data_IF_789442048487
#
_entry.id   IF_789442048487
#
_cell.length_a   1.000
_cell.length_b   1.000
_cell.length_c   1.000
_cell.angle_alpha   90.00
_cell.angle_beta   90.00
_cell.angle_gamma   90.00
#
_symmetry.space_group_name_H-M   'P 1'
#
loop_
_entity.id
_entity.type
_entity.pdbx_description
1 polymer ?
#
# COMPACT_ATOMS: atom_id res chain seq x y z
N UNK A 1 17.27 -5.08 -2.78
CA UNK A 1 17.30 -3.75 -1.76
C UNK A 1 17.84 -4.08 -0.88
N UNK A 2 18.49 -3.39 0.23
CA UNK A 2 19.27 -3.43 1.46
C UNK A 2 18.28 -2.99 2.51
N UNK A 3 17.91 -3.65 3.81
CA UNK A 3 17.37 -3.67 4.68
C UNK A 3 17.06 -1.64 5.05
N UNK A 4 18.60 -1.20 4.98
CA UNK A 4 18.30 0.27 5.40
C UNK A 4 17.66 0.98 4.44
N UNK A 5 17.48 0.90 3.32
CA UNK A 5 16.59 1.18 2.18
C UNK A 5 14.92 0.63 2.28
N UNK A 6 14.79 -0.23 2.98
CA UNK A 6 13.20 -0.94 2.82
C UNK A 6 13.16 0.01 4.06
N UNK A 7 13.59 0.36 5.71
CA UNK A 7 12.65 1.06 6.36
C UNK A 7 13.03 2.30 5.76
N UNK A 8 13.86 3.05 6.00
CA UNK A 8 13.69 4.34 4.94
C UNK A 8 12.48 4.69 4.09
N UNK A 9 12.50 3.64 3.19
CA UNK A 9 10.96 3.61 2.64
C UNK A 9 9.55 3.47 3.15
N UNK A 10 9.48 2.65 4.59
CA UNK A 10 8.56 2.43 5.25
C UNK A 10 8.75 3.27 6.26
N UNK A 11 9.40 4.12 6.86
CA UNK A 11 9.39 5.21 7.61
C UNK A 11 8.39 6.41 7.44
N UNK A 12 7.37 6.44 7.00
CA UNK A 12 6.54 7.83 6.54
C UNK A 12 4.68 6.66 7.10
N UNK A 13 4.05 7.11 7.70
CA UNK A 13 2.69 6.64 8.61
C UNK A 13 1.94 6.48 7.12
N UNK A 14 1.88 7.63 6.57
CA UNK A 14 0.72 6.94 5.09
C UNK A 14 1.28 6.14 3.97
N UNK A 15 2.55 6.01 3.76
CA UNK A 15 3.31 5.21 3.05
C UNK A 15 2.98 3.48 3.86
N UNK A 16 3.24 3.36 5.03
CA UNK A 16 3.28 2.10 5.72
C UNK A 16 1.83 1.86 5.50
N UNK A 17 1.05 2.55 5.78
CA UNK A 17 -0.43 2.16 6.09
C UNK A 17 -1.17 1.29 4.39
N UNK A 18 -0.52 2.60 3.28
CA UNK A 18 -0.61 2.21 2.14
C UNK A 18 -0.40 0.71 1.63
N UNK A 19 1.20 0.58 1.79
CA UNK A 19 1.70 -0.58 1.62
C UNK A 19 1.42 -1.92 2.43
N UNK A 20 0.76 -1.63 3.90
CA UNK A 20 0.58 -2.72 4.33
C UNK A 20 -1.42 -3.25 3.83
N UNK A 21 -2.47 -2.39 3.50
CA UNK A 21 -3.32 -2.26 3.40
C UNK A 21 -3.43 -2.91 1.60
N UNK A 22 -2.59 -2.82 0.71
CA UNK A 22 -2.01 -3.04 -0.37
C UNK A 22 -1.77 -5.08 -0.06
N UNK A 23 -0.71 -5.09 0.53
CA UNK A 23 -0.18 -6.48 1.14
C UNK A 23 -2.00 -7.44 1.54
N UNK A 24 -2.56 -7.07 2.60
CA UNK A 24 -4.04 -7.63 3.12
C UNK A 24 -4.59 -7.61 1.86
N UNK A 25 -4.53 -6.69 0.37
CA UNK A 25 -5.98 -6.78 -0.42
C UNK A 25 -5.29 -7.60 -1.34
N UNK A 26 -4.21 -7.73 -1.50
CA UNK A 26 -3.19 -8.33 -2.29
C UNK A 26 -2.71 -6.89 -3.84
N UNK A 27 -4.08 -6.02 -3.68
CA UNK A 27 -3.56 -5.05 -5.01
C UNK A 27 -5.01 -3.65 -4.34
N UNK A 28 -4.64 -2.58 -4.60
CA UNK A 28 -5.80 -1.50 -4.23
C UNK A 28 -5.30 -0.60 -5.46
N UNK A 29 -6.24 0.10 -6.55
CA UNK A 29 -6.45 1.40 -6.95
C UNK A 29 -6.21 2.83 -6.12
N UNK A 30 -5.31 3.93 -6.96
CA UNK A 30 -5.66 5.28 -5.79
C UNK A 30 -6.70 5.50 -5.45
N UNK A 31 -7.83 5.25 -5.87
CA UNK A 31 -9.00 5.82 -5.54
C UNK A 31 -9.33 4.94 -4.19
N UNK A 32 -9.24 3.74 -3.95
CA UNK A 32 -9.89 2.90 -2.66
C UNK A 32 -8.69 3.56 -1.70
N UNK A 33 -7.23 3.54 -2.28
CA UNK A 33 -6.14 4.29 -0.93
C UNK A 33 -6.69 5.33 -0.76
N UNK A 34 -7.39 6.49 -1.04
CA UNK A 34 -7.80 7.98 -1.06
C UNK A 34 -8.47 7.96 -0.10
N UNK A 35 -9.96 6.64 -0.28
CA UNK A 35 -10.89 7.11 0.96
C UNK A 35 -10.45 5.97 1.96
N UNK A 36 -9.74 4.92 2.03
CA UNK A 36 -9.37 4.32 3.42
C UNK A 36 -8.64 5.06 4.29
N UNK A 37 -7.63 5.83 3.79
CA UNK A 37 -6.41 7.01 4.53
C UNK A 37 -7.46 8.08 4.88
N UNK A 38 -8.40 8.69 4.21
CA UNK A 38 -9.05 10.10 4.11
C UNK A 38 -7.80 11.06 3.86
N UNK A 39 -6.97 10.71 2.41
CA UNK A 39 -5.73 11.61 2.33
C UNK A 39 -6.06 12.22 0.69
N UNK A 40 -5.75 13.33 0.22
CA UNK A 40 -5.64 13.47 -1.23
C UNK A 40 -4.93 13.22 -1.94
N UNK A 41 -5.80 12.98 -3.33
CA UNK A 41 -5.04 12.33 -4.46
C UNK A 41 -4.08 12.35 -4.97
N UNK A 42 -3.54 13.70 -4.44
CA UNK A 42 -1.96 13.89 -4.95
C UNK A 42 -0.97 13.31 -3.56
N UNK A 43 -1.28 13.56 -2.43
CA UNK A 43 -0.89 13.28 -1.43
C UNK A 43 -0.46 11.64 -1.84
N UNK A 44 -1.67 10.91 -1.54
CA UNK A 44 -1.47 9.69 -1.84
C UNK A 44 -0.68 9.16 -3.51
N UNK A 45 -0.94 9.77 -4.40
CA UNK A 45 0.54 9.81 -5.35
C UNK A 45 1.48 9.94 -5.42
N UNK A 46 2.17 10.80 -4.51
CA UNK A 46 3.42 10.71 -4.38
C UNK A 46 3.66 9.97 -3.40
N UNK A 47 3.04 8.92 -2.43
CA UNK A 47 3.46 8.01 -1.68
C UNK A 47 3.84 6.71 -2.30
N UNK A 48 2.35 6.71 -3.39
CA UNK A 48 2.60 5.52 -4.84
C UNK A 48 3.69 5.87 -5.67
N UNK A 49 4.34 7.14 -5.70
CA UNK A 49 5.36 7.15 -6.42
C UNK A 49 6.73 6.69 -5.62
N UNK A 50 6.96 7.21 -4.52
CA UNK A 50 7.83 6.92 -4.05
C UNK A 50 8.32 5.26 -3.69
N UNK A 51 7.16 4.71 -3.42
CA UNK A 51 7.14 3.24 -2.61
C UNK A 51 7.46 2.50 -4.31
N UNK A 52 7.27 2.81 -5.57
CA UNK A 52 7.64 2.62 -6.81
C UNK A 52 8.76 2.66 -6.98
N UNK A 53 9.16 3.84 -6.84
CA UNK A 53 10.83 3.96 -6.78
C UNK A 53 11.74 3.01 -5.98
N UNK A 54 11.24 2.93 -4.54
CA UNK A 54 12.13 2.12 -3.90
C UNK A 54 12.09 0.30 -4.14
N UNK A 55 11.08 0.13 -5.34
CA UNK A 55 10.96 -0.83 -5.39
C UNK A 55 9.81 -2.04 -5.60
N UNK A 56 8.75 -1.30 -4.10
CA UNK A 56 7.66 -2.04 -2.89
C UNK A 56 7.22 -2.13 -3.69
N UNK A 57 6.14 -1.73 -4.89
CA UNK A 57 5.29 -1.61 -5.84
C UNK A 57 5.64 -1.77 -7.00
N UNK A 58 4.94 -2.37 -7.55
CA UNK A 58 4.89 -2.33 -9.19
C UNK A 58 3.25 -2.02 -9.14
N UNK A 59 2.65 -1.12 -10.45
CA UNK A 59 1.77 -0.74 -10.57
C UNK A 59 1.09 -1.55 -12.18
N UNK A 60 -0.60 -1.74 -12.65
CA UNK A 60 -0.85 -2.02 -13.92
C UNK A 60 -1.98 -0.93 -14.01
N UNK A 61 -1.64 -0.94 -14.87
CA UNK A 61 -3.19 0.21 -15.98
C UNK A 61 -4.28 -0.50 -16.32
N UNK A 62 -5.27 -0.69 -15.72
CA UNK A 62 -6.73 -1.60 -16.62
C UNK A 62 -7.61 -0.73 -16.63
N UNK A 63 -7.70 -0.34 -17.95
CA UNK A 63 -8.69 0.83 -18.51
C UNK A 63 -8.36 2.02 -17.70
N UNK A 64 -9.26 2.87 -16.65
CA UNK A 64 -8.75 4.12 -16.60
C UNK A 64 -8.08 4.70 -15.49
N UNK A 65 -8.11 2.83 -14.52
CA UNK A 65 -7.58 2.37 -13.08
C UNK A 65 -6.31 2.57 -13.38
N UNK A 66 -5.57 2.67 -12.07
CA UNK A 66 -3.84 2.00 -12.12
C UNK A 66 -4.11 1.24 -10.75
N UNK A 67 -3.90 0.00 -10.39
CA UNK A 67 -3.96 -0.39 -9.82
C UNK A 67 -2.49 -1.11 -9.30
N UNK A 68 -2.26 -1.16 -7.64
CA UNK A 68 -0.79 -1.35 -7.36
C UNK A 68 -0.90 -2.73 -6.73
N UNK A 69 0.19 -3.44 -6.81
CA UNK A 69 0.38 -4.64 -6.18
C UNK A 69 2.30 -4.48 -4.76
N UNK A 70 1.94 -5.52 -4.45
CA UNK A 70 3.58 -5.85 -3.98
C UNK A 70 4.46 -6.41 -5.21
N UNK A 71 5.21 -5.71 -5.36
CA UNK A 71 6.61 -6.31 -6.69
C UNK A 71 6.74 -7.66 -6.30
N UNK A 72 6.88 -8.68 -7.13
CA UNK A 72 6.85 -10.02 -6.67
C UNK A 72 8.14 -10.59 -6.66
N UNK A 73 9.36 -9.34 -7.32
CA UNK A 73 10.79 -9.83 -7.11
C UNK A 73 10.94 -9.21 -5.12
N UNK A 74 10.64 -8.73 -4.19
CA UNK A 74 10.28 -8.52 -3.13
C UNK A 74 11.36 -9.39 -2.57
N UNK A 75 12.22 -9.51 -1.80
CA UNK A 75 12.74 -10.73 -0.62
C UNK A 75 12.03 -11.37 -0.38
N UNK A 76 11.87 -12.72 0.02
CA UNK A 76 10.95 -13.26 1.41
C UNK A 76 10.76 -12.74 2.15
N UNK A 77 12.30 -12.31 3.22
CA UNK A 77 11.71 -11.74 4.58
C UNK A 77 11.54 -10.18 4.26
N UNK A 78 11.21 -9.35 3.25
CA UNK A 78 10.66 -8.14 3.36
C UNK A 78 9.15 -8.80 2.96
N UNK A 79 9.05 -9.50 2.45
CA UNK A 79 7.28 -10.08 2.54
C UNK A 79 6.81 -10.32 3.86
N UNK A 80 7.61 -11.28 4.40
CA UNK A 80 7.46 -11.80 5.79
C UNK A 80 7.21 -10.74 6.81
N UNK A 81 7.90 -9.34 6.57
CA UNK A 81 7.84 -8.89 7.61
C UNK A 81 6.81 -7.95 7.29
N UNK A 82 6.23 -7.57 5.92
CA UNK A 82 5.31 -7.10 5.92
C UNK A 82 3.93 -7.54 6.46
N UNK A 83 3.59 -8.63 5.69
CA UNK A 83 2.58 -9.59 6.65
C UNK A 83 2.56 -10.11 8.20
N UNK A 84 3.49 -10.12 8.75
CA UNK A 84 3.68 -10.43 10.09
C UNK A 84 3.17 -8.88 10.73
N UNK A 85 3.69 -7.90 10.02
CA UNK A 85 3.56 -6.08 10.79
C UNK A 85 1.58 -6.20 10.38
N UNK A 86 1.32 -6.45 9.14
CA UNK A 86 -0.44 -5.96 9.12
C UNK A 86 -1.40 -7.02 9.74
N UNK A 87 -0.70 -8.28 9.98
CA UNK A 87 -1.26 -9.22 10.91
C UNK A 87 -1.52 -9.13 12.24
N UNK A 88 -0.28 -8.81 13.20
CA UNK A 88 -0.07 -8.13 14.17
C UNK A 88 -0.43 -7.37 15.11
N UNK A 89 -1.41 -6.05 13.95
CA UNK A 89 -1.16 -4.80 13.74
C UNK A 89 -2.79 -4.41 13.40
N UNK A 90 -3.32 -5.07 14.19
CA UNK A 90 -5.12 -4.84 13.92
C UNK A 90 -5.94 -3.80 14.26
N UNK A 91 -5.56 -2.99 15.47
CA UNK A 91 -5.92 -1.79 15.33
C UNK A 91 -5.50 -0.34 14.54
N UNK A 92 -4.03 -0.77 14.85
CA UNK A 92 -3.50 0.15 13.28
C UNK A 92 -4.49 0.50 11.99
N UNK A 93 -4.41 -1.05 11.79
CA UNK A 93 -5.65 -0.83 10.21
C UNK A 93 -6.79 -1.20 10.34
N UNK A 94 -7.79 -1.24 11.20
CA UNK A 94 -8.94 -1.92 11.48
C UNK A 94 -9.54 -0.39 10.42
N UNK A 95 -9.76 1.00 11.11
CA UNK A 95 -9.83 2.07 10.75
C UNK A 95 -9.90 1.96 8.78
N UNK A 96 -9.11 1.59 8.54
CA UNK A 96 -8.73 2.21 7.34
C UNK A 96 -9.44 0.95 6.31
N UNK A 97 -9.41 -0.29 7.09
CA UNK A 97 -9.78 -1.15 6.11
C UNK A 97 -11.83 -1.47 6.10
N UNK A 98 -11.91 -0.70 7.10
CA UNK A 98 -13.54 -0.27 7.55
C UNK A 98 -13.92 0.38 6.08
N UNK A 99 -13.15 1.42 6.06
CA UNK A 99 -13.45 2.45 4.64
C UNK A 99 -13.83 1.79 3.59
N UNK A 100 -12.30 0.91 3.59
CA UNK A 100 -12.18 0.10 2.22
C UNK A 100 -13.68 -0.97 1.49
N UNK A 101 -14.40 -1.54 2.63
CA UNK A 101 -15.27 -2.81 2.83
C UNK A 101 -16.53 -1.83 2.36
N UNK A 102 -16.76 -0.49 2.12
CA UNK A 102 -17.92 0.72 2.05
C UNK A 102 -18.02 0.40 0.40
N UNK A 103 -17.06 0.14 -0.36
CA UNK A 103 -16.95 0.15 -1.76
C UNK A 103 -16.72 1.53 -2.47
N UNK A 104 -15.56 1.76 -2.87
CA UNK A 104 -15.45 2.76 -4.33
C UNK A 104 -16.16 1.65 -5.51
N UNK A 105 -17.95 2.30 -5.64
CA UNK A 105 -18.78 0.96 -6.68
C UNK A 105 -18.61 1.46 -8.14
N UNK A 106 -17.11 1.64 -8.43
CA UNK A 106 -16.65 2.52 -9.67
C UNK A 106 -15.69 1.93 -10.23
N UNK A 107 -14.60 1.43 -9.54
CA UNK A 107 -13.62 0.85 -9.77
C UNK A 107 -13.55 -0.43 -10.71
#
# INVERSE_FOLDING_TARGET
>A
MSPIQFYKCLADDTRLKTLLLITLKQELCVCELQEALAVSQPKISRHLAELRKCELLIDERRGKWVYYQLNPELPAWAVTVLQETAANNSEYLHPHLQQLSQGCANC
#
